data_IF_617668758029
#
_entry.id   IF_617668758029
#
_cell.length_a   1.000
_cell.length_b   1.000
_cell.length_c   1.000
_cell.angle_alpha   90.00
_cell.angle_beta   90.00
_cell.angle_gamma   90.00
#
_symmetry.space_group_name_H-M   'P 1'
#
loop_
_entity.id
_entity.type
_entity.pdbx_description
1 polymer ?
#
# COMPACT_ATOMS: atom_id res chain seq x y z
N UNK A 1 -10.83 10.23 -18.84
CA UNK A 1 -11.36 11.66 -18.92
C UNK A 1 -9.93 12.68 -18.45
N UNK A 2 -9.37 13.32 -19.54
CA UNK A 2 -8.24 13.64 -18.93
C UNK A 2 -8.19 15.02 -18.39
N UNK A 3 -7.54 14.96 -17.12
CA UNK A 3 -7.82 16.08 -16.52
C UNK A 3 -6.57 16.89 -16.89
N UNK A 4 -6.81 18.37 -17.15
CA UNK A 4 -5.51 19.30 -18.00
C UNK A 4 -4.53 19.79 -16.11
N UNK A 5 -3.43 19.21 -16.72
CA UNK A 5 -2.29 19.18 -15.54
C UNK A 5 -2.24 21.23 -15.02
N UNK A 6 -2.85 21.88 -16.18
CA UNK A 6 -2.15 23.43 -15.57
C UNK A 6 -3.71 24.03 -15.29
N UNK A 7 -4.82 23.22 -14.72
CA UNK A 7 -5.72 23.71 -13.77
C UNK A 7 -6.07 23.40 -12.67
N UNK A 8 -4.80 22.96 -11.98
CA UNK A 8 -4.60 22.88 -10.66
C UNK A 8 -4.38 24.28 -9.86
N UNK A 9 -5.54 24.34 -8.67
CA UNK A 9 -5.56 25.31 -7.72
C UNK A 9 -3.87 25.73 -7.34
N UNK A 10 -3.27 26.80 -7.57
CA UNK A 10 -1.69 26.97 -7.26
C UNK A 10 -2.48 27.71 -5.47
N UNK A 11 -1.32 27.16 -5.28
CA UNK A 11 -0.83 27.95 -3.87
C UNK A 11 -1.28 27.05 -2.19
N UNK A 12 -0.97 25.60 -2.42
CA UNK A 12 -1.39 24.87 -1.41
C UNK A 12 0.67 24.71 -1.39
N UNK A 13 0.81 24.80 -0.10
CA UNK A 13 2.27 24.54 -0.04
C UNK A 13 2.48 22.65 0.06
N UNK A 14 1.17 21.81 0.42
CA UNK A 14 1.85 20.51 0.36
C UNK A 14 1.23 19.76 -1.14
N UNK A 15 0.69 20.67 -2.49
CA UNK A 15 0.58 20.12 -3.72
C UNK A 15 1.93 20.62 -4.58
N UNK A 16 2.54 22.04 -3.82
CA UNK A 16 3.52 22.25 -4.36
C UNK A 16 4.40 21.03 -4.16
N UNK A 17 4.93 20.57 -2.79
CA UNK A 17 5.60 19.90 -2.45
C UNK A 17 5.91 18.39 -2.85
N UNK A 18 4.28 18.39 -3.12
CA UNK A 18 4.24 16.81 -3.99
C UNK A 18 4.65 16.99 -5.20
N UNK A 19 4.63 17.85 -6.10
CA UNK A 19 4.94 18.37 -7.29
C UNK A 19 6.56 18.36 -7.24
N UNK A 20 7.24 18.53 -6.43
CA UNK A 20 8.40 19.00 -6.56
C UNK A 20 9.19 17.45 -6.29
N UNK A 21 8.42 16.41 -5.09
CA UNK A 21 8.94 14.99 -5.20
C UNK A 21 8.50 14.21 -6.17
N UNK A 22 7.53 14.86 -6.90
CA UNK A 22 7.17 13.08 -7.36
C UNK A 22 7.69 13.46 -8.58
N UNK A 23 7.74 14.95 -9.04
CA UNK A 23 7.76 15.05 -10.83
C UNK A 23 6.79 14.68 -11.46
N UNK A 24 7.40 13.84 -12.75
CA UNK A 24 6.92 12.86 -13.63
C UNK A 24 5.70 11.81 -13.15
N UNK A 25 5.74 11.37 -11.85
CA UNK A 25 5.10 10.60 -11.36
C UNK A 25 4.20 11.31 -10.37
N UNK A 26 3.83 12.21 -10.33
CA UNK A 26 2.84 13.08 -9.50
C UNK A 26 1.28 12.79 -9.82
N UNK A 27 0.94 12.67 -11.13
CA UNK A 27 -0.47 11.63 -11.74
C UNK A 27 -0.98 9.85 -11.05
N UNK A 28 0.68 9.71 -11.06
CA UNK A 28 0.31 8.20 -10.54
C UNK A 28 -0.16 8.16 -8.83
N UNK A 29 -0.09 8.70 -8.85
CA UNK A 29 -0.58 9.25 -7.44
C UNK A 29 -2.52 9.27 -7.50
N UNK A 30 -2.87 9.52 -8.05
CA UNK A 30 -3.89 9.64 -8.40
C UNK A 30 -5.46 8.41 -8.29
N UNK A 31 -4.01 7.53 -8.60
CA UNK A 31 -4.56 5.73 -8.32
C UNK A 31 -4.84 5.80 -7.12
N UNK A 32 -4.33 5.96 -6.07
CA UNK A 32 -4.69 6.30 -4.12
C UNK A 32 -5.99 6.68 -4.40
N UNK A 33 -6.36 7.44 -4.79
CA UNK A 33 -7.70 8.03 -4.81
C UNK A 33 -8.51 7.32 -5.39
N UNK A 34 -8.68 6.77 -6.38
CA UNK A 34 -9.49 5.44 -7.28
C UNK A 34 -9.61 4.20 -6.46
N UNK A 35 -8.64 3.73 -5.82
CA UNK A 35 -8.50 2.94 -4.96
C UNK A 35 -9.09 3.10 -3.79
N UNK A 36 -9.43 4.00 -3.34
CA UNK A 36 -10.23 3.95 -2.20
C UNK A 36 -11.88 4.70 -2.55
N UNK A 37 -12.15 5.21 -3.67
CA UNK A 37 -13.35 5.51 -4.48
C UNK A 37 -14.11 3.93 -4.67
N UNK A 38 -13.41 3.49 -4.88
CA UNK A 38 -13.84 1.86 -5.49
C UNK A 38 -14.86 1.23 -4.16
N UNK A 39 -13.96 1.12 -3.08
CA UNK A 39 -14.59 1.00 -1.70
C UNK A 39 -16.19 1.34 -1.28
N UNK A 40 -16.27 2.97 -1.42
CA UNK A 40 -17.08 4.02 -1.23
C UNK A 40 -18.62 3.13 -1.92
N UNK A 41 -17.87 2.51 -2.96
CA UNK A 41 -19.57 2.40 -3.76
C UNK A 41 -19.42 0.65 -3.43
N UNK A 42 -18.56 -0.39 -3.16
CA UNK A 42 -19.02 -1.55 -2.55
C UNK A 42 -19.51 -1.94 -1.38
N UNK A 43 -21.07 -2.34 -2.05
CA UNK A 43 -21.81 -2.82 -1.36
C UNK A 43 -22.63 -4.00 -1.56
N UNK A 44 -22.27 -5.32 -1.44
CA UNK A 44 -21.04 -5.91 -0.81
C UNK A 44 -20.12 -5.78 -0.77
N UNK A 45 -19.30 -5.89 -0.13
CA UNK A 45 -17.77 -5.82 -0.50
C UNK A 45 -17.04 -6.95 -1.01
N UNK A 46 -16.83 -6.81 -2.34
CA UNK A 46 -16.60 -7.85 -3.44
C UNK A 46 -15.07 -8.23 -3.58
N UNK A 47 -14.64 -9.40 -4.03
CA UNK A 47 -12.88 -9.65 -4.73
C UNK A 47 -12.45 -8.21 -5.86
N UNK A 48 -13.12 -8.15 -6.86
CA UNK A 48 -13.06 -7.47 -7.58
C UNK A 48 -12.75 -5.50 -6.91
N UNK A 49 -13.67 -5.19 -5.96
CA UNK A 49 -13.32 -4.20 -5.21
C UNK A 49 -11.93 -4.44 -4.33
N UNK A 50 -11.90 -5.63 -3.64
CA UNK A 50 -10.68 -5.45 -3.32
C UNK A 50 -9.26 -5.55 -3.57
N UNK A 51 -9.57 -5.85 -4.87
CA UNK A 51 -8.36 -5.85 -6.32
C UNK A 51 -7.83 -4.79 -6.33
N UNK A 52 -9.05 -4.12 -7.24
CA UNK A 52 -8.71 -2.65 -7.44
C UNK A 52 -8.49 -1.89 -6.58
N UNK A 53 -8.92 -1.99 -5.36
CA UNK A 53 -8.26 -0.84 -4.17
C UNK A 53 -6.77 -1.43 -3.58
N UNK A 54 -6.25 -2.49 -3.95
CA UNK A 54 -5.04 -2.68 -3.72
C UNK A 54 -4.20 -2.73 -4.93
N UNK A 55 -5.29 -2.56 -6.18
CA UNK A 55 -3.96 -2.06 -7.53
C UNK A 55 -3.74 -0.91 -7.16
N UNK A 56 -4.74 -0.02 -6.80
CA UNK A 56 -4.25 1.59 -6.79
C UNK A 56 -3.38 1.91 -5.51
N UNK A 57 -3.51 0.99 -4.17
CA UNK A 57 -2.25 1.48 -3.00
C UNK A 57 -0.82 0.74 -3.67
N UNK A 58 -0.54 -0.38 -4.55
CA UNK A 58 0.25 -0.55 -5.00
C UNK A 58 0.95 0.33 -6.15
N UNK A 59 0.06 0.86 -7.19
CA UNK A 59 0.93 2.29 -7.64
C UNK A 59 1.16 3.14 -6.98
N UNK A 60 0.70 3.56 -5.82
CA UNK A 60 1.17 4.54 -4.81
C UNK A 60 2.77 4.31 -4.37
N UNK A 61 3.00 2.99 -4.11
CA UNK A 61 3.90 2.56 -3.66
C UNK A 61 4.90 2.44 -4.95
N UNK A 62 4.25 2.36 -5.97
CA UNK A 62 5.85 2.30 -7.27
C UNK A 62 5.59 3.65 -7.72
N UNK A 63 4.96 4.74 -7.45
CA UNK A 63 5.28 5.54 -7.96
C UNK A 63 6.42 6.56 -6.85
N UNK A 64 6.23 6.21 -5.29
CA UNK A 64 6.60 6.41 -4.47
C UNK A 64 8.58 5.97 -4.29
N UNK A 65 8.42 4.65 -4.93
CA UNK A 65 10.11 4.63 -5.00
C UNK A 65 10.59 4.93 -6.75
N UNK A 66 9.82 5.02 -7.60
CA UNK A 66 10.02 5.79 -8.91
C UNK A 66 10.92 7.03 -8.59
N UNK A 67 10.03 8.34 -7.74
CA UNK A 67 10.26 9.11 -7.20
C UNK A 67 11.70 9.63 -6.62
N UNK A 68 12.31 8.07 -5.68
CA UNK A 68 13.38 7.74 -5.15
C UNK A 68 14.31 7.30 -6.38
N UNK A 69 13.82 6.98 -7.05
CA UNK A 69 15.05 6.71 -8.16
C UNK A 69 15.35 5.52 -8.51
N UNK A 70 14.31 4.65 -8.17
CA UNK A 70 14.20 3.49 -8.36
C UNK A 70 13.35 2.58 -9.53
N UNK A 71 13.44 1.40 -9.84
CA UNK A 71 12.41 0.60 -10.76
C UNK A 71 11.13 0.50 -9.74
N UNK A 72 9.91 1.56 -9.94
CA UNK A 72 8.80 1.08 -9.25
C UNK A 72 8.15 -0.29 -9.95
N UNK A 73 8.60 -0.80 -10.93
CA UNK A 73 8.10 -2.19 -11.28
C UNK A 73 8.67 -3.34 -10.91
N UNK A 74 8.65 -3.16 -10.38
CA UNK A 74 9.46 -4.68 -9.52
C UNK A 74 8.88 -5.31 -8.45
N UNK A 75 8.97 -6.59 -8.74
CA UNK A 75 7.81 -7.76 -8.77
C UNK A 75 8.05 -7.53 -6.87
N UNK A 76 9.06 -7.58 -6.33
CA UNK A 76 8.96 -7.16 -4.80
C UNK A 76 8.26 -6.52 -4.28
N UNK A 77 8.09 -4.93 -4.82
CA UNK A 77 7.74 -3.66 -4.52
C UNK A 77 6.14 -4.35 -4.73
N UNK A 78 5.68 -4.66 -5.95
CA UNK A 78 4.36 -4.62 -6.03
C UNK A 78 3.92 -5.58 -4.81
N UNK A 79 4.25 -7.02 -4.45
CA UNK A 79 4.26 -7.96 -3.61
C UNK A 79 4.35 -7.24 -1.69
N UNK A 80 4.69 -6.01 -1.89
CA UNK A 80 5.13 -5.38 -0.48
C UNK A 80 4.33 -4.65 -0.72
N UNK A 81 3.89 -4.13 -1.20
CA UNK A 81 2.59 -3.31 -1.33
C UNK A 81 1.25 -3.37 -1.47
N UNK A 82 1.31 -4.74 -2.09
CA UNK A 82 -0.05 -5.82 -2.06
C UNK A 82 -0.18 -5.92 -0.88
N UNK A 83 0.39 -6.42 0.14
CA UNK A 83 0.33 -6.74 1.60
C UNK A 83 0.05 -6.12 2.05
N UNK A 84 0.94 -4.94 2.40
CA UNK A 84 -0.05 -3.58 2.82
C UNK A 84 -1.03 -3.19 2.67
N UNK A 85 -1.39 -3.06 1.40
CA UNK A 85 -2.61 -2.51 1.03
C UNK A 85 -3.98 -3.36 1.91
N UNK A 86 -3.87 -4.61 1.49
CA UNK A 86 -4.61 -6.40 2.24
C UNK A 86 -4.82 -5.92 4.04
N UNK A 87 -3.66 -5.59 4.40
CA UNK A 87 -3.42 -5.71 5.60
C UNK A 87 -4.00 -3.94 6.12
N UNK A 88 -3.98 -3.09 5.36
CA UNK A 88 -4.54 -1.97 5.75
C UNK A 88 -6.15 -2.02 5.11
N UNK A 89 -7.08 -2.00 5.06
CA UNK A 89 -8.08 -2.39 4.87
C UNK A 89 -8.84 -3.77 5.89
N UNK A 90 -7.97 -4.86 5.96
CA UNK A 90 -8.32 -5.62 6.85
C UNK A 90 -8.66 -5.08 8.24
N UNK A 91 -7.75 -4.40 8.36
CA UNK A 91 -7.01 -3.84 9.59
C UNK A 91 -8.86 -2.88 9.96
N UNK A 92 -9.72 -2.21 9.13
CA UNK A 92 -10.37 -1.13 9.12
C UNK A 92 -11.99 -2.00 8.57
N UNK A 93 -11.79 -3.22 8.65
CA UNK A 93 -13.24 -4.10 9.10
C UNK A 93 -13.81 -4.31 9.16
N UNK A 94 -14.93 -4.21 10.27
CA UNK A 94 -15.73 -4.32 11.31
C UNK A 94 -16.44 -5.59 11.18
N UNK A 95 -17.02 -6.41 9.75
CA UNK A 95 -17.63 -7.18 9.41
C UNK A 95 -16.76 -8.32 9.04
N UNK A 96 -16.84 -9.84 9.64
CA UNK A 96 -15.85 -10.66 9.78
C UNK A 96 -15.79 -11.42 8.57
N UNK A 97 -16.99 -11.54 7.76
CA UNK A 97 -17.28 -12.15 6.44
C UNK A 97 -16.29 -11.32 5.27
N UNK A 98 -16.57 -9.96 5.38
CA UNK A 98 -15.43 -8.87 4.48
C UNK A 98 -13.97 -9.37 4.64
N UNK A 99 -14.00 -9.42 6.13
CA UNK A 99 -12.33 -9.36 6.37
C UNK A 99 -11.94 -11.12 6.08
N UNK A 100 -12.65 -11.56 6.39
CA UNK A 100 -12.11 -12.94 5.98
C UNK A 100 -12.04 -13.33 4.35
N UNK A 101 -12.67 -12.65 3.38
CA UNK A 101 -12.60 -12.12 1.86
C UNK A 101 -11.31 -11.66 1.59
N UNK A 102 -10.78 -10.72 2.31
CA UNK A 102 -9.72 -9.72 2.65
C UNK A 102 -8.39 -10.83 2.73
N UNK A 103 -8.47 -11.96 3.89
CA UNK A 103 -7.71 -12.71 3.84
C UNK A 103 -7.46 -13.96 3.17
N UNK A 104 -8.39 -14.61 2.25
CA UNK A 104 -8.28 -15.19 1.44
C UNK A 104 -7.81 -14.95 0.23
N UNK A 105 -7.84 -13.61 -0.09
CA UNK A 105 -7.02 -13.08 -1.11
C UNK A 105 -5.59 -12.60 -0.70
N UNK A 106 -5.29 -12.12 0.39
CA UNK A 106 -3.85 -12.29 0.86
C UNK A 106 -2.87 -13.12 0.94
N UNK A 107 -4.02 -14.41 1.02
CA UNK A 107 -3.21 -15.84 1.49
C UNK A 107 -2.32 -15.93 -0.34
N UNK A 108 -3.22 -15.63 -0.72
CA UNK A 108 -3.01 -16.43 -2.49
C UNK A 108 -1.74 -15.14 -3.12
N UNK A 109 -1.31 -13.84 -2.25
CA UNK A 109 -0.40 -13.42 -2.48
C UNK A 109 0.99 -13.53 -1.87
N UNK A 110 0.90 -13.51 -0.58
CA UNK A 110 1.74 -14.03 0.64
C UNK A 110 2.74 -15.10 0.60
N UNK A 111 3.02 -15.75 -1.00
CA UNK A 111 3.75 -17.43 -0.82
C UNK A 111 5.25 -16.68 -0.59
N UNK A 112 5.77 -15.34 -1.38
CA UNK A 112 7.06 -15.16 -1.94
C UNK A 112 7.37 -14.28 -0.22
N UNK A 113 8.84 -14.43 0.11
CA UNK A 113 9.14 -13.54 0.87
C UNK A 113 9.90 -11.73 0.30
N UNK A 114 8.99 -10.75 1.12
CA UNK A 114 9.49 -9.65 0.72
C UNK A 114 10.74 -9.32 0.81
N UNK A 115 11.60 -8.93 0.17
CA UNK A 115 13.31 -8.68 0.34
C UNK A 115 13.33 -6.86 -0.61
N UNK A 116 13.18 -6.11 -0.11
CA UNK A 116 13.62 -4.64 -0.30
C UNK A 116 15.11 -3.95 -0.28
N UNK A 117 15.41 -3.51 -1.20
CA UNK A 117 16.98 -2.75 -1.07
C UNK A 117 16.74 -1.55 0.31
N UNK A 118 17.87 -1.90 0.56
CA UNK A 118 18.47 -0.94 2.23
C UNK A 118 17.80 0.64 1.96
N UNK A 119 17.58 1.45 0.49
CA UNK A 119 16.94 2.64 0.50
C UNK A 119 15.73 2.65 0.82
N UNK A 120 15.10 1.13 0.53
CA UNK A 120 13.24 1.31 0.56
C UNK A 120 13.54 0.28 1.89
N UNK A 121 14.02 0.51 2.83
CA UNK A 121 13.85 -0.27 4.44
C UNK A 121 12.86 0.58 5.17
N UNK A 122 12.53 1.72 4.70
CA UNK A 122 10.61 2.22 5.73
C UNK A 122 9.90 1.54 5.02
N UNK A 123 9.78 1.00 3.71
CA UNK A 123 8.96 0.24 3.01
C UNK A 123 8.68 -1.21 3.59
N UNK A 124 10.31 -1.85 4.07
CA UNK A 124 10.43 -3.16 4.36
C UNK A 124 9.62 -3.66 5.96
N UNK A 125 9.90 -1.98 6.10
CA UNK A 125 8.92 -2.07 7.74
C UNK A 125 7.45 -2.05 7.57
N UNK A 126 7.11 -1.77 6.90
CA UNK A 126 5.82 -1.57 6.52
C UNK A 126 5.26 -2.90 6.04
N UNK A 127 6.20 -3.61 5.04
CA UNK A 127 5.39 -4.67 4.45
C UNK A 127 5.45 -5.96 5.61
N UNK A 128 6.24 -5.82 6.10
CA UNK A 128 6.83 -6.88 7.41
C UNK A 128 5.48 -6.99 8.73
N UNK A 129 5.45 -5.60 8.78
CA UNK A 129 3.86 -5.49 9.32
C UNK A 129 2.69 -6.08 9.05
N UNK A 130 2.61 -5.81 8.28
CA UNK A 130 1.54 -6.23 6.89
C UNK A 130 1.37 -7.62 6.86
N UNK A 131 2.46 -8.10 6.40
CA UNK A 131 2.46 -9.85 6.77
C UNK A 131 2.11 -9.89 7.93
N UNK A 132 2.80 -9.60 8.95
CA UNK A 132 2.40 -10.23 10.31
C UNK A 132 1.02 -9.83 10.76
N UNK A 133 0.48 -8.84 10.60
CA UNK A 133 -1.28 -8.29 10.78
C UNK A 133 -1.94 -9.58 9.77
N UNK A 134 -1.76 -10.25 8.47
CA UNK A 134 -2.30 -10.58 8.08
C UNK A 134 -2.58 -12.01 8.72
N UNK A 135 -0.91 -12.64 8.62
CA UNK A 135 -0.98 -13.90 9.64
C UNK A 135 -1.91 -14.08 10.57
N UNK A 136 -2.13 -12.32 11.54
CA UNK A 136 -2.81 -12.61 12.63
C UNK A 136 -4.30 -12.45 13.06
N UNK A 137 -4.91 -12.56 11.28
CA UNK A 137 -6.19 -12.30 11.07
C UNK A 137 -6.30 -10.68 10.84
N UNK A 138 -5.62 -10.25 10.11
CA UNK A 138 -5.78 -8.61 9.64
C UNK A 138 -5.95 -7.44 10.82
N UNK A 139 -5.17 -8.05 12.01
CA UNK A 139 -5.48 -7.08 13.14
C UNK A 139 -4.17 -5.72 12.85
N UNK A 140 -4.54 -4.65 13.83
CA UNK A 140 -3.61 -3.54 13.23
C UNK A 140 -2.05 -3.57 13.29
N UNK A 141 -1.55 -3.05 12.07
CA UNK A 141 -0.48 -3.10 11.92
C UNK A 141 0.83 -3.27 13.06
N UNK A 142 0.38 -1.88 14.37
CA UNK A 142 1.03 -1.51 15.32
C UNK A 142 0.29 -2.17 16.66
N UNK A 143 0.96 -3.65 16.79
CA UNK A 143 -0.03 -3.93 18.03
C UNK A 143 0.78 -4.67 19.04
N UNK A 144 1.40 -4.21 20.26
CA UNK A 144 2.08 -5.01 21.41
C UNK A 144 3.58 -4.54 20.98
N UNK A 145 4.11 -5.58 21.49
CA UNK A 145 5.54 -5.53 22.09
C UNK A 145 6.09 -6.30 20.64
N UNK A 146 5.53 -7.18 20.25
CA UNK A 146 6.12 -8.52 19.44
C UNK A 146 5.73 -7.43 17.71
N UNK A 147 4.89 -6.50 17.53
CA UNK A 147 5.02 -5.61 16.52
C UNK A 147 6.21 -5.18 16.20
N UNK A 148 6.69 -4.17 17.66
CA UNK A 148 7.56 -3.24 17.75
C UNK A 148 8.99 -4.32 17.23
N UNK A 149 9.04 -5.09 17.56
CA UNK A 149 10.41 -6.66 17.11
C UNK A 149 10.52 -6.57 15.81
N UNK A 150 8.87 -6.75 15.05
CA UNK A 150 8.98 -6.91 13.62
C UNK A 150 9.34 -5.72 12.79
N UNK A 151 9.11 -5.01 13.76
CA UNK A 151 9.65 -3.24 12.86
C UNK A 151 11.22 -3.39 12.89
N UNK A 152 11.53 -3.35 14.22
CA UNK A 152 12.66 -2.95 14.38
C UNK A 152 13.71 -3.94 13.41
N UNK A 153 13.47 -5.48 13.36
CA UNK A 153 14.01 -6.55 12.59
C UNK A 153 14.15 -6.35 11.44
N UNK A 154 12.92 -5.80 10.53
CA UNK A 154 12.70 -5.36 9.12
C UNK A 154 13.55 -4.12 8.65
N UNK A 155 13.72 -2.93 9.75
CA UNK A 155 14.95 -1.82 9.60
C UNK A 155 16.37 -2.33 9.39
N UNK A 156 16.44 -3.40 10.55
CA UNK A 156 17.89 -3.28 10.52
C UNK A 156 18.15 -4.70 9.37
N UNK A 157 17.26 -5.42 8.41
CA UNK A 157 18.08 -6.50 8.20
C UNK A 157 17.27 -6.35 6.24
N UNK A 158 16.32 -5.16 6.41
CA UNK A 158 15.18 -5.51 5.12
C UNK A 158 14.14 -6.46 4.64
N UNK A 159 14.29 -7.28 5.66
CA UNK A 159 13.09 -8.19 5.77
C UNK A 159 12.57 -8.78 7.52
#
# INVERSE_FOLDING_TARGET
MSVNPAARPRGNPQFDDLSLHFGEHLTDLAALVDGWEVLLLADPLEREAVAAFAAGRTMGWQAVVAAMGYDGNDEFVHDAAKSWALADIASKLDNPGERDLVLDFAAESMATPVRLPRRLRPLAVLAALSRRSLRQGGTALMSGRSSALTALRAGMFGR
#
